data_IF_752393568188
#
_entry.id   IF_752393568188
#
_cell.length_a   1.000
_cell.length_b   1.000
_cell.length_c   1.000
_cell.angle_alpha   90.00
_cell.angle_beta   90.00
_cell.angle_gamma   90.00
#
_symmetry.space_group_name_H-M   'P 1'
#
loop_
_entity.id
_entity.type
_entity.pdbx_description
1 polymer ?
#
# COMPACT_ATOMS: atom_id res chain seq x y z
N UNK A 1 -3.05 -19.78 -15.62
CA UNK A 1 -2.32 -18.15 -15.64
C UNK A 1 -3.12 -18.21 -16.84
N UNK A 2 -3.81 -16.35 -16.22
CA UNK A 2 -3.79 -15.63 -17.73
C UNK A 2 -2.70 -14.65 -17.93
N UNK A 3 -2.33 -14.96 -19.17
CA UNK A 3 -1.29 -14.82 -19.84
C UNK A 3 -1.02 -12.89 -20.52
N UNK A 4 -2.13 -13.14 -20.57
CA UNK A 4 -2.38 -11.89 -21.48
C UNK A 4 -3.12 -10.63 -20.16
N UNK A 5 -3.70 -10.94 -19.40
CA UNK A 5 -3.69 -10.51 -18.07
C UNK A 5 -2.26 -9.60 -17.14
N UNK A 6 -1.50 -10.77 -17.33
CA UNK A 6 -0.12 -10.73 -16.49
C UNK A 6 0.27 -9.82 -17.25
N UNK A 7 0.22 -9.77 -18.75
CA UNK A 7 1.75 -8.74 -19.67
C UNK A 7 0.58 -7.48 -19.51
N UNK A 8 -0.44 -7.00 -19.45
CA UNK A 8 -1.29 -6.18 -19.61
C UNK A 8 -1.02 -5.62 -17.47
N UNK A 9 -1.03 -5.88 -16.68
CA UNK A 9 -0.37 -5.65 -15.61
C UNK A 9 0.60 -5.25 -15.27
N UNK A 10 1.96 -5.88 -16.28
CA UNK A 10 3.02 -5.78 -15.85
C UNK A 10 3.64 -4.37 -16.48
N UNK A 11 2.67 -3.98 -17.78
CA UNK A 11 3.10 -2.75 -18.36
C UNK A 11 2.19 -1.38 -17.74
N UNK A 12 1.13 -1.93 -17.16
CA UNK A 12 0.46 -0.89 -15.99
C UNK A 12 1.46 -0.47 -14.64
N UNK A 13 2.17 -1.47 -14.23
CA UNK A 13 2.89 -1.34 -13.57
C UNK A 13 4.30 -0.24 -13.99
N UNK A 14 4.62 -0.72 -15.06
CA UNK A 14 5.51 -0.30 -15.61
C UNK A 14 5.37 1.55 -15.55
N UNK A 15 4.17 1.92 -16.59
CA UNK A 15 3.87 3.14 -16.62
C UNK A 15 3.48 4.08 -15.23
N UNK A 16 2.65 3.16 -14.44
CA UNK A 16 2.72 3.71 -13.26
C UNK A 16 4.03 4.12 -12.76
N UNK A 17 5.22 3.45 -12.56
CA UNK A 17 6.72 3.63 -11.90
C UNK A 17 7.28 5.04 -12.81
N UNK A 18 6.97 4.74 -14.26
CA UNK A 18 7.21 5.76 -14.90
C UNK A 18 6.60 7.30 -14.42
N UNK A 19 5.29 7.44 -14.28
CA UNK A 19 4.45 8.75 -13.83
C UNK A 19 4.99 8.99 -12.51
N UNK A 20 5.19 8.37 -11.64
CA UNK A 20 5.62 8.73 -10.48
C UNK A 20 7.20 9.01 -9.89
N UNK A 21 7.88 8.72 -11.21
CA UNK A 21 9.35 8.67 -10.95
C UNK A 21 10.12 7.58 -9.86
N UNK A 22 9.37 6.91 -10.11
CA UNK A 22 9.71 5.75 -8.87
C UNK A 22 10.98 5.15 -8.50
N UNK A 23 11.60 5.28 -9.78
CA UNK A 23 13.20 4.99 -9.61
C UNK A 23 14.16 6.07 -9.54
N UNK A 24 13.60 7.17 -8.81
CA UNK A 24 14.33 8.42 -8.93
C UNK A 24 14.32 8.84 -7.54
N UNK A 25 12.70 8.23 -6.59
CA UNK A 25 12.71 8.75 -5.39
C UNK A 25 13.68 8.71 -4.38
N UNK A 26 14.09 9.46 -3.89
CA UNK A 26 15.05 9.37 -2.71
C UNK A 26 14.41 9.67 -1.00
N UNK A 27 15.07 9.07 -0.22
CA UNK A 27 14.29 9.41 1.21
C UNK A 27 14.42 10.46 1.89
N UNK A 28 15.33 11.60 0.93
CA UNK A 28 14.67 13.02 1.44
C UNK A 28 13.56 13.70 0.49
N UNK A 29 13.46 12.64 -0.57
CA UNK A 29 12.00 13.10 -0.75
C UNK A 29 10.71 13.20 -0.16
N UNK A 30 10.83 11.46 0.52
CA UNK A 30 9.61 11.63 1.47
C UNK A 30 9.75 11.50 3.17
N UNK A 31 10.83 12.27 3.77
CA UNK A 31 11.37 12.28 4.59
C UNK A 31 10.02 12.42 5.61
N UNK A 32 9.51 14.16 4.95
CA UNK A 32 7.87 15.29 5.74
C UNK A 32 7.57 13.67 6.14
N UNK A 33 6.66 12.58 5.14
CA UNK A 33 5.59 12.05 5.34
C UNK A 33 5.86 10.95 6.09
N UNK A 34 7.22 10.42 5.83
CA UNK A 34 7.94 9.20 7.10
C UNK A 34 7.94 9.92 8.25
N UNK A 35 7.95 10.71 8.72
CA UNK A 35 7.89 11.18 9.95
C UNK A 35 6.63 11.13 10.48
N UNK A 36 5.77 11.48 9.62
CA UNK A 36 4.58 11.32 10.26
C UNK A 36 3.86 9.96 10.64
N UNK A 37 4.67 8.80 9.88
CA UNK A 37 4.56 7.18 9.81
C UNK A 37 5.31 6.55 10.84
N UNK A 38 6.66 7.16 10.87
CA UNK A 38 7.64 6.47 11.78
C UNK A 38 7.65 4.52 11.36
N UNK A 39 7.74 4.46 10.48
CA UNK A 39 8.05 3.69 9.95
C UNK A 39 9.10 2.48 9.28
N UNK A 40 9.37 1.24 9.50
CA UNK A 40 10.86 1.16 9.13
C UNK A 40 10.96 -0.48 9.51
N UNK A 41 11.88 -0.90 8.51
CA UNK A 41 12.43 -2.41 8.65
C UNK A 41 12.76 -2.73 9.77
N UNK A 42 12.62 -4.14 10.51
CA UNK A 42 12.67 -4.60 11.73
C UNK A 42 14.23 -5.91 11.00
N UNK A 43 13.45 -6.45 10.15
CA UNK A 43 14.43 -7.92 9.24
C UNK A 43 13.65 -8.78 9.07
N UNK A 44 14.01 -9.98 8.77
CA UNK A 44 13.37 -10.70 8.13
C UNK A 44 12.82 -12.08 9.19
N UNK A 45 11.52 -12.92 8.80
CA UNK A 45 11.43 -13.92 9.42
C UNK A 45 12.08 -15.19 8.78
N UNK A 46 12.00 -16.28 9.61
CA UNK A 46 12.56 -17.41 9.20
C UNK A 46 11.64 -18.01 7.85
N UNK A 47 10.58 -17.37 7.34
CA UNK A 47 9.80 -18.11 6.33
C UNK A 47 9.72 -16.98 5.16
N UNK A 48 11.71 -16.19 5.17
CA UNK A 48 11.56 -14.93 4.08
C UNK A 48 10.25 -14.20 3.76
N UNK A 49 9.98 -13.81 5.11
CA UNK A 49 9.01 -12.18 5.17
C UNK A 49 9.65 -11.36 5.69
N UNK A 50 9.25 -9.93 5.72
CA UNK A 50 10.34 -8.62 6.44
C UNK A 50 9.22 -8.34 7.35
N UNK A 51 9.51 -7.73 8.00
CA UNK A 51 8.91 -7.36 8.98
C UNK A 51 9.14 -5.64 9.30
N UNK A 52 7.75 -5.20 8.90
CA UNK A 52 7.83 -3.27 8.80
C UNK A 52 7.08 -2.91 9.97
N UNK A 53 7.49 -1.99 10.48
CA UNK A 53 7.11 -1.30 11.71
C UNK A 53 6.40 0.34 11.45
N UNK A 54 5.38 0.29 12.14
CA UNK A 54 4.89 1.93 12.02
C UNK A 54 4.54 2.69 13.17
N UNK A 55 4.68 3.38 13.95
CA UNK A 55 3.87 4.29 14.47
C UNK A 55 3.45 5.73 14.45
N UNK A 56 2.25 5.40 14.37
CA UNK A 56 0.78 5.97 13.08
C UNK A 56 0.98 7.31 14.13
N UNK A 57 1.12 8.34 13.85
CA UNK A 57 1.02 9.44 14.19
C UNK A 57 0.09 10.64 13.62
N UNK A 58 -0.60 9.97 12.40
CA UNK A 58 -1.78 10.35 11.06
C UNK A 58 -2.93 10.90 12.32
N UNK A 59 -2.91 12.47 12.28
CA UNK A 59 -4.37 12.80 12.68
C UNK A 59 -4.99 13.72 11.56
N UNK A 60 -4.48 13.95 10.30
CA UNK A 60 -5.27 14.71 9.48
C UNK A 60 -4.80 13.45 8.09
N UNK A 61 -5.16 13.44 6.92
CA UNK A 61 -4.99 12.88 5.98
C UNK A 61 -3.99 13.30 5.14
N UNK A 62 -3.09 13.03 4.65
CA UNK A 62 -1.83 12.93 4.64
C UNK A 62 -2.20 13.23 2.74
N UNK A 63 -1.72 14.06 2.29
CA UNK A 63 -1.49 14.25 0.51
C UNK A 63 -1.40 13.05 -0.07
N UNK A 64 -2.42 12.89 -1.22
CA UNK A 64 -1.89 11.30 -2.19
C UNK A 64 -0.72 11.28 -2.54
N UNK A 65 -0.31 12.62 -3.04
CA UNK A 65 1.32 12.59 -3.42
C UNK A 65 2.40 11.86 -2.28
N UNK A 66 2.36 12.67 -1.54
CA UNK A 66 3.61 12.08 -0.13
C UNK A 66 2.98 10.37 -0.03
N UNK A 67 1.86 10.72 0.13
CA UNK A 67 1.10 8.97 0.45
C UNK A 67 2.00 7.89 -0.74
N UNK A 68 1.69 8.33 -1.94
CA UNK A 68 1.57 7.30 -2.92
C UNK A 68 3.42 7.24 -3.14
N UNK A 69 4.34 8.47 -2.75
CA UNK A 69 5.92 8.37 -3.00
C UNK A 69 5.91 8.09 -1.81
N UNK A 70 5.48 7.65 -0.46
CA UNK A 70 6.34 7.24 0.37
C UNK A 70 5.94 5.54 0.31
N UNK A 71 4.88 5.57 -0.11
CA UNK A 71 4.68 3.94 -0.36
C UNK A 71 5.05 3.30 -1.60
N UNK A 72 5.68 3.88 -2.35
CA UNK A 72 6.18 3.24 -3.51
C UNK A 72 8.11 3.11 -3.23
N UNK A 73 8.46 4.47 -2.43
CA UNK A 73 9.92 4.09 -1.89
C UNK A 73 9.98 2.92 -0.90
N UNK A 74 9.11 2.61 0.00
CA UNK A 74 9.11 1.39 1.27
C UNK A 74 8.72 0.41 0.38
N UNK A 75 7.68 0.18 -0.32
CA UNK A 75 8.09 -1.38 -1.23
C UNK A 75 9.15 -1.28 -1.67
N UNK A 76 9.85 -0.74 -2.66
CA UNK A 76 10.92 -0.88 -3.28
C UNK A 76 12.17 -1.05 -2.27
N UNK A 77 11.94 -0.12 -0.54
CA UNK A 77 13.16 -0.81 0.30
C UNK A 77 12.75 -2.08 0.62
N UNK A 78 11.71 -2.55 0.73
CA UNK A 78 10.91 -4.16 1.94
C UNK A 78 11.95 -4.96 0.94
N UNK A 79 11.39 -4.90 -0.78
CA UNK A 79 11.85 -6.32 -1.72
C UNK A 79 13.12 -5.87 -1.31
N UNK A 80 14.23 -4.98 -2.10
CA UNK A 80 15.06 -4.71 -1.96
C UNK A 80 16.13 -5.74 -0.48
N UNK A 81 15.84 -4.87 0.49
CA UNK A 81 16.25 -5.30 1.67
C UNK A 81 15.78 -6.83 2.13
N UNK A 82 14.41 -7.96 1.83
CA UNK A 82 14.23 -9.03 2.21
C UNK A 82 15.15 -9.68 1.36
N UNK A 83 15.33 -9.64 -0.28
CA UNK A 83 16.30 -10.26 -1.27
C UNK A 83 17.95 -10.48 -0.41
N UNK A 84 17.95 -9.22 0.06
CA UNK A 84 19.44 -9.37 0.03
C UNK A 84 19.65 -10.26 1.68
N UNK A 85 18.90 -10.13 2.81
CA UNK A 85 18.63 -10.60 3.91
C UNK A 85 18.37 -12.16 3.59
N UNK A 86 17.34 -12.49 2.62
CA UNK A 86 16.87 -14.09 2.77
C UNK A 86 18.48 -14.50 1.79
N UNK A 87 19.26 -13.84 1.04
CA UNK A 87 20.45 -14.46 0.21
C UNK A 87 21.22 -14.51 1.73
N UNK A 88 21.50 -14.01 2.34
CA UNK A 88 22.62 -13.95 3.42
C UNK A 88 22.05 -15.16 4.59
N UNK A 89 21.00 -15.28 4.54
CA UNK A 89 20.79 -16.48 5.45
C UNK A 89 20.49 -18.07 5.35
N UNK A 90 20.43 -17.78 3.43
CA UNK A 90 20.59 -19.00 3.49
C UNK A 90 18.92 -19.40 2.92
N UNK A 91 17.85 -18.66 3.13
CA UNK A 91 16.25 -18.85 2.80
C UNK A 91 15.90 -18.40 1.56
N UNK A 92 14.87 -19.33 1.37
CA UNK A 92 14.18 -18.51 0.08
C UNK A 92 12.83 -17.68 0.78
N UNK A 93 13.07 -16.00 0.09
CA UNK A 93 12.35 -15.20 -0.30
C UNK A 93 9.96 -15.91 -0.74
N UNK A 94 9.35 -15.24 0.36
CA UNK A 94 8.43 -15.20 0.16
C UNK A 94 7.62 -14.60 -1.27
N UNK A 95 7.16 -14.98 -2.25
CA UNK A 95 6.51 -14.31 -3.26
C UNK A 95 5.46 -14.02 -3.24
N UNK A 96 4.91 -14.29 -2.23
CA UNK A 96 3.79 -13.27 -1.54
C UNK A 96 3.80 -12.82 -0.07
N UNK A 97 2.79 -12.31 0.16
CA UNK A 97 2.27 -12.01 1.67
C UNK A 97 3.57 -11.71 2.49
N UNK A 98 4.71 -10.88 1.63
CA UNK A 98 5.70 -11.04 2.27
C UNK A 98 6.59 -9.93 2.98
N UNK A 99 5.58 -9.19 3.35
CA UNK A 99 5.71 -8.73 4.44
C UNK A 99 4.79 -8.13 6.03
N UNK A 100 5.13 -8.50 6.68
CA UNK A 100 4.64 -8.71 8.05
C UNK A 100 4.20 -6.94 8.39
N UNK A 101 3.02 -6.22 8.13
CA UNK A 101 2.96 -5.41 8.70
C UNK A 101 2.53 -4.62 10.26
N UNK A 102 3.18 -4.04 10.91
CA UNK A 102 2.84 -3.75 12.04
C UNK A 102 2.80 -2.54 12.68
N UNK A 103 1.47 -1.92 12.90
CA UNK A 103 1.04 -0.42 12.57
C UNK A 103 0.72 -0.29 14.53
N UNK A 104 1.35 0.71 15.61
CA UNK A 104 0.60 0.92 16.39
C UNK A 104 -0.20 2.68 15.95
N UNK A 105 -1.76 1.99 16.25
CA UNK A 105 -2.65 2.85 15.80
C UNK A 105 -3.10 3.93 16.93
N UNK A 106 -2.91 3.76 18.34
CA UNK A 106 -2.99 4.40 18.95
C UNK A 106 -3.25 6.19 19.01
N UNK A 107 -1.99 6.80 17.91
CA UNK A 107 -2.34 8.04 17.46
C UNK A 107 -3.20 8.55 16.00
N UNK A 108 -3.89 7.25 15.59
CA UNK A 108 -4.88 7.74 14.35
C UNK A 108 -5.38 8.03 14.66
N UNK A 109 -6.48 9.28 13.82
CA UNK A 109 -7.31 10.11 13.97
C UNK A 109 -8.37 9.33 13.01
N UNK A 110 -9.64 9.31 13.46
CA UNK A 110 -10.52 9.05 12.40
C UNK A 110 -10.56 10.00 11.01
N UNK A 111 -10.53 11.33 10.91
CA UNK A 111 -9.48 12.58 10.10
C UNK A 111 -8.99 11.78 8.93
N UNK A 112 -7.77 11.59 9.85
CA UNK A 112 -7.29 11.08 8.64
C UNK A 112 -7.24 9.64 7.62
N UNK A 113 -8.62 9.25 7.86
CA UNK A 113 -9.16 7.99 7.11
C UNK A 113 -9.69 8.61 6.16
N UNK A 114 -9.42 9.10 4.69
CA UNK A 114 -10.20 10.00 4.02
C UNK A 114 -10.44 8.90 2.68
N UNK A 115 -11.27 9.49 1.90
CA UNK A 115 -11.09 8.09 0.98
C UNK A 115 -10.45 8.61 -0.57
N UNK A 116 -9.61 9.57 -0.42
CA UNK A 116 -8.68 9.71 -1.17
C UNK A 116 -7.33 8.55 -0.88
N UNK A 117 -6.48 8.69 0.78
CA UNK A 117 -6.02 7.87 1.17
C UNK A 117 -6.48 5.68 0.56
N UNK A 118 -7.88 5.88 0.77
CA UNK A 118 -8.24 4.47 0.30
C UNK A 118 -8.28 4.07 -1.04
N UNK A 119 -8.22 5.27 -1.81
CA UNK A 119 -8.02 5.26 -3.53
C UNK A 119 -6.45 4.89 -3.67
N UNK A 120 -5.22 5.34 -2.93
CA UNK A 120 -3.72 5.10 -3.14
C UNK A 120 -3.61 3.91 -2.84
N UNK A 121 -4.01 3.33 -1.50
CA UNK A 121 -4.05 1.74 -0.74
C UNK A 121 -4.73 1.01 -2.32
N UNK A 122 -5.54 0.96 -2.79
CA UNK A 122 -5.95 0.39 -4.16
C UNK A 122 -5.08 0.48 -4.82
N UNK A 123 -4.93 1.78 -5.51
CA UNK A 123 -3.55 1.74 -6.00
C UNK A 123 -2.34 0.76 -6.11
N UNK A 124 -2.01 1.27 -5.14
CA UNK A 124 -0.55 0.74 -4.90
C UNK A 124 -0.39 -0.69 -4.12
N UNK A 125 -1.20 -1.15 -3.35
CA UNK A 125 -0.88 -2.29 -2.95
C UNK A 125 -1.41 -3.30 -3.67
N UNK A 126 -2.98 -2.84 -3.90
CA UNK A 126 -3.90 -3.84 -4.89
C UNK A 126 -3.21 -4.33 -6.14
N UNK A 127 -3.27 -3.02 -7.18
CA UNK A 127 -2.89 -3.07 -8.54
C UNK A 127 -1.50 -3.04 -9.01
N UNK A 128 -0.73 -2.25 -7.99
CA UNK A 128 0.85 -2.69 -8.39
C UNK A 128 1.46 -3.14 -7.62
N UNK A 129 1.43 -3.74 -6.41
CA UNK A 129 2.21 -4.52 -5.64
C UNK A 129 1.27 -5.40 -4.89
N UNK A 130 0.43 -6.27 -6.20
CA UNK A 130 -0.85 -7.24 -5.65
C UNK A 130 0.09 -8.34 -4.93
N UNK A 131 1.44 -9.06 -4.81
CA UNK A 131 2.03 -9.86 -4.01
C UNK A 131 2.47 -9.53 -2.50
N UNK A 132 1.94 -8.19 -2.43
CA UNK A 132 2.42 -7.51 -1.10
C UNK A 132 1.67 -7.59 0.36
N UNK A 133 0.30 -8.01 0.09
CA UNK A 133 -0.66 -8.31 0.51
C UNK A 133 -1.55 -8.66 0.06
N UNK A 134 -1.48 -10.05 -0.97
CA UNK A 134 -2.64 -10.65 -1.65
C UNK A 134 -4.02 -11.13 -1.37
N UNK A 135 -4.36 -10.31 -1.56
CA UNK A 135 -6.18 -9.90 -2.18
C UNK A 135 -7.24 -11.36 -2.17
N UNK A 136 -6.34 -11.88 -2.97
CA UNK A 136 -6.88 -13.32 -3.26
C UNK A 136 -5.87 -14.55 -3.53
N UNK A 137 -6.48 -15.73 -2.96
CA UNK A 137 -5.47 -16.68 -3.21
C UNK A 137 -5.93 -17.55 -4.68
N UNK A 138 -4.48 -17.41 -5.32
CA UNK A 138 -4.03 -18.46 -6.11
C UNK A 138 -3.06 -18.93 -5.40
N UNK A 139 -3.34 -19.84 -4.76
CA UNK A 139 -2.78 -21.15 -4.18
C UNK A 139 -2.38 -21.90 -5.77
N UNK A 140 -0.93 -22.20 -6.09
CA UNK A 140 -0.83 -23.09 -6.97
C UNK A 140 -0.25 -24.48 -6.16
N UNK A 141 -0.98 -25.38 -5.72
CA UNK A 141 -0.30 -26.27 -5.15
C UNK A 141 -0.65 -27.78 -6.24
N UNK A 142 0.47 -28.43 -6.53
CA UNK A 142 0.44 -29.41 -7.28
C UNK A 142 0.36 -30.96 -6.40
N UNK A 143 0.19 -30.78 -5.17
CA UNK A 143 -0.09 -31.98 -3.88
C UNK A 143 -1.13 -32.04 -4.30
N UNK A 144 -2.47 -33.27 -4.85
CA UNK A 144 -3.64 -33.42 -3.93
C UNK A 144 -4.12 -33.21 -2.80
N UNK A 145 -3.04 -33.57 -2.05
CA UNK A 145 -3.57 -33.30 -0.09
C UNK A 145 -3.34 -32.24 0.06
N UNK A 146 -2.74 -31.08 -0.31
CA UNK A 146 -3.07 -29.53 -0.14
C UNK A 146 -4.45 -29.32 0.75
N UNK A 147 -4.43 -29.03 1.84
CA UNK A 147 -5.18 -28.21 2.91
C UNK A 147 -4.36 -27.21 2.96
N UNK A 148 -4.99 -26.01 2.50
CA UNK A 148 -4.84 -24.72 3.30
C UNK A 148 -4.63 -25.03 4.38
N UNK A 149 -3.52 -24.67 5.32
CA UNK A 149 -3.78 -24.14 6.69
C UNK A 149 -4.12 -22.73 7.15
N UNK A 150 -5.24 -22.42 7.31
CA UNK A 150 -5.53 -21.31 7.75
C UNK A 150 -5.29 -21.23 8.56
N UNK A 151 -4.80 -20.17 9.75
CA UNK A 151 -4.19 -20.51 11.42
C UNK A 151 -3.93 -18.26 11.25
N UNK A 152 -4.22 -18.56 12.62
CA UNK A 152 -3.53 -17.13 13.08
C UNK A 152 -2.64 -16.71 13.24
N UNK A 153 -1.23 -17.53 12.73
CA UNK A 153 -0.15 -17.49 12.45
C UNK A 153 0.34 -17.01 10.59
N UNK A 154 -0.84 -16.62 9.98
CA UNK A 154 -0.98 -16.08 8.89
C UNK A 154 -1.31 -14.86 8.82
N UNK A 155 -1.24 -13.96 9.99
CA UNK A 155 -1.57 -12.66 10.27
C UNK A 155 -0.42 -12.02 9.66
N UNK A 156 -0.47 -11.37 8.93
CA UNK A 156 0.25 -10.42 8.15
C UNK A 156 -0.06 -8.52 8.35
N UNK A 157 -0.88 -8.07 9.00
CA UNK A 157 -1.12 -7.12 9.74
C UNK A 157 -1.60 -6.83 11.00
N UNK A 158 -0.78 -6.36 11.58
CA UNK A 158 -1.24 -6.04 13.12
C UNK A 158 -0.94 -5.05 13.73
N UNK A 159 -2.48 -4.26 13.78
CA UNK A 159 -2.94 -3.11 14.38
C UNK A 159 -2.52 -2.94 15.91
N UNK A 160 -2.22 -2.35 16.81
CA UNK A 160 -1.64 -2.11 17.89
C UNK A 160 -2.62 -1.10 18.77
N UNK A 161 -2.95 -1.46 20.29
CA UNK A 161 -3.56 -0.14 20.80
C UNK A 161 -4.77 0.89 19.73
N UNK A 162 -5.22 -0.36 19.04
CA UNK A 162 -6.29 0.36 18.38
C UNK A 162 -7.32 0.82 19.27
N UNK A 163 -7.96 1.98 19.15
CA UNK A 163 -9.00 2.49 19.56
C UNK A 163 -10.21 1.41 19.17
N UNK A 164 -10.94 1.27 20.45
CA UNK A 164 -12.57 0.58 20.85
C UNK A 164 -13.20 0.56 19.72
N UNK A 165 -13.04 1.94 19.05
CA UNK A 165 -14.31 1.98 18.04
C UNK A 165 -13.89 1.37 16.68
N UNK A 166 -12.65 1.58 16.38
CA UNK A 166 -12.17 1.19 14.90
C UNK A 166 -12.08 -0.47 15.09
N UNK A 167 -11.76 -1.09 16.42
CA UNK A 167 -12.03 -2.18 16.69
C UNK A 167 -13.50 -2.94 15.93
N UNK A 168 -14.56 -2.15 16.68
CA UNK A 168 -15.90 -2.13 16.68
C UNK A 168 -15.91 -2.31 15.07
N UNK A 169 -15.73 -1.43 14.61
CA UNK A 169 -16.31 -1.37 12.95
C UNK A 169 -15.33 -2.27 12.38
N UNK A 170 -14.45 -2.27 12.39
CA UNK A 170 -14.03 -4.16 11.58
C UNK A 170 -14.49 -5.09 12.11
N UNK A 171 -14.64 -5.21 13.32
CA UNK A 171 -15.50 -6.12 13.60
C UNK A 171 -16.82 -6.52 12.63
N UNK A 172 -17.77 -5.56 12.23
CA UNK A 172 -18.55 -5.48 11.60
C UNK A 172 -18.20 -5.84 10.39
N UNK A 173 -17.53 -5.13 9.64
CA UNK A 173 -17.09 -5.16 8.39
C UNK A 173 -16.85 -6.50 7.74
N UNK A 174 -15.40 -7.58 9.00
CA UNK A 174 -15.11 -8.47 8.57
C UNK A 174 -16.38 -9.47 8.15
N UNK A 175 -16.88 -9.32 8.65
CA UNK A 175 -18.31 -9.98 7.78
C UNK A 175 -18.56 -10.34 6.59
N UNK A 176 -18.16 -9.03 5.95
CA UNK A 176 -18.48 -8.84 4.54
C UNK A 176 -17.25 -8.76 3.59
N UNK A 177 -15.90 -9.28 4.34
CA UNK A 177 -15.10 -9.54 3.68
C UNK A 177 -14.97 -11.18 3.32
N UNK A 178 -13.73 -11.57 2.48
CA UNK A 178 -13.42 -12.89 2.31
C UNK A 178 -12.62 -13.32 3.19
N UNK A 179 -13.25 -14.26 3.48
CA UNK A 179 -12.85 -15.09 4.83
C UNK A 179 -10.89 -15.35 5.46
N UNK A 180 -10.53 -15.13 4.68
CA UNK A 180 -8.93 -14.60 4.26
C UNK A 180 -8.50 -13.56 5.13
N UNK A 181 -9.09 -12.21 4.87
CA UNK A 181 -9.09 -10.84 5.11
C UNK A 181 -9.68 -10.95 6.91
N UNK A 182 -10.48 -11.54 7.26
CA UNK A 182 -10.34 -11.90 8.59
C UNK A 182 -9.45 -12.12 9.61
N UNK A 183 -8.35 -12.72 8.95
CA UNK A 183 -7.31 -13.59 9.76
C UNK A 183 -6.12 -12.83 9.25
N UNK A 184 -5.69 -12.94 7.97
CA UNK A 184 -4.84 -11.61 7.93
C UNK A 184 -4.75 -10.52 8.09
N UNK A 185 -5.81 -9.83 9.05
CA UNK A 185 -5.77 -8.69 9.55
C UNK A 185 -6.22 -8.57 10.75
N UNK A 186 -5.54 -7.95 11.80
CA UNK A 186 -5.67 -8.28 13.64
C UNK A 186 -5.75 -6.71 14.17
N UNK A 187 -6.66 -6.43 14.69
CA UNK A 187 -6.71 -5.19 15.57
C UNK A 187 -6.83 -5.31 16.93
N UNK A 188 -5.72 -5.04 17.40
CA UNK A 188 -5.41 -5.49 18.84
C UNK A 188 -5.55 -4.42 19.82
N UNK A 189 -6.34 -4.47 21.12
CA UNK A 189 -5.93 -3.44 21.54
C UNK A 189 -5.19 -3.31 22.72
N UNK A 190 -3.64 -3.54 22.35
CA UNK A 190 -3.46 -3.86 23.42
C UNK A 190 -1.42 -4.05 22.71
N UNK A 191 -0.47 -3.61 22.97
CA UNK A 191 0.81 -3.54 22.52
C UNK A 191 1.45 -4.66 22.34
N UNK A 192 1.32 -5.83 22.78
CA UNK A 192 1.72 -7.46 22.99
C UNK A 192 1.12 -7.81 21.45
N UNK A 193 2.35 -8.38 20.52
CA UNK A 193 2.86 -9.28 19.38
C UNK A 193 2.38 -10.73 20.06
N UNK A 194 1.80 -11.63 19.37
CA UNK A 194 1.82 -12.52 19.00
C UNK A 194 3.28 -13.46 19.42
N UNK A 195 3.41 -14.60 20.11
CA UNK A 195 4.61 -15.37 20.29
C UNK A 195 5.00 -15.75 18.74
N UNK A 196 4.53 -15.73 18.07
CA UNK A 196 4.53 -16.12 16.28
C UNK A 196 5.79 -15.23 15.52
N UNK A 197 6.06 -14.27 16.19
CA UNK A 197 6.92 -13.06 15.66
C UNK A 197 8.64 -13.20 16.56
N UNK A 198 9.58 -13.33 16.20
CA UNK A 198 11.09 -13.43 16.58
C UNK A 198 10.78 -12.27 18.08
N UNK A 199 10.86 -12.07 18.52
CA UNK A 199 11.29 -11.07 19.65
C UNK A 199 12.54 -9.90 18.87
N UNK A 200 13.63 -10.78 18.43
CA UNK A 200 14.95 -9.70 17.88
C UNK A 200 14.23 -9.41 16.88
N UNK A 201 13.25 -9.48 16.00
CA UNK A 201 12.29 -8.81 15.29
C UNK A 201 11.34 -7.63 15.98
N UNK A 202 11.14 -7.53 16.84
CA UNK A 202 10.12 -6.93 17.81
C UNK A 202 11.17 -5.55 18.20
N UNK A 203 10.66 -4.27 18.28
CA UNK A 203 11.39 -3.52 18.96
C UNK A 203 10.51 -3.38 20.33
N UNK A 204 12.33 -2.94 21.27
CA UNK A 204 12.30 -2.83 22.76
C UNK A 204 10.84 -1.89 23.10
N UNK A 205 10.56 -0.90 22.69
CA UNK A 205 9.14 -0.32 23.23
C UNK A 205 7.93 -1.47 23.11
N UNK A 206 7.91 -2.37 22.06
CA UNK A 206 6.74 -3.19 22.02
C UNK A 206 7.17 -4.47 22.58
N UNK A 207 8.23 -4.84 23.80
CA UNK A 207 7.89 -5.77 24.19
C UNK A 207 9.38 -6.80 23.82
N UNK A 208 10.11 -6.49 22.33
CA UNK A 208 11.03 -7.18 21.84
C UNK A 208 12.64 -6.87 22.38
N UNK A 209 13.53 -6.71 21.17
CA UNK A 209 15.15 -7.14 21.82
C UNK A 209 15.82 -6.32 20.68
N UNK A 210 15.15 -5.62 19.62
CA UNK A 210 15.37 -5.13 18.44
C UNK A 210 15.88 -3.49 18.94
N UNK A 211 17.06 -3.42 18.71
CA UNK A 211 17.77 -2.01 19.35
C UNK A 211 17.59 -0.99 17.91
N UNK A 212 17.37 -1.35 16.66
CA UNK A 212 17.51 -0.46 15.75
C UNK A 212 16.07 0.53 15.88
N UNK A 213 16.35 2.17 15.33
CA UNK A 213 15.38 2.63 15.61
C UNK A 213 14.73 3.50 14.27
N UNK A 214 14.01 4.17 13.93
CA UNK A 214 13.41 4.99 13.21
C UNK A 214 14.26 5.74 12.53
N UNK A 215 14.97 6.58 13.09
CA UNK A 215 15.86 7.56 12.89
C UNK A 215 17.39 6.91 12.08
N UNK A 216 17.76 5.66 12.82
CA UNK A 216 18.76 5.14 12.61
C UNK A 216 18.43 4.46 11.05
N UNK A 217 17.77 3.85 10.20
CA UNK A 217 17.05 3.41 8.93
C UNK A 217 17.21 4.87 8.55
N UNK A 218 16.86 5.89 8.95
CA UNK A 218 16.55 7.06 7.98
C UNK A 218 17.96 7.56 7.49
N UNK A 219 18.91 7.65 8.29
CA UNK A 219 20.26 7.70 7.83
C UNK A 219 20.77 6.68 7.15
N UNK A 220 20.75 5.48 7.47
CA UNK A 220 21.05 4.44 6.27
C UNK A 220 20.60 4.97 4.94
N UNK A 221 19.14 4.67 4.83
CA UNK A 221 19.01 5.15 3.85
C UNK A 221 18.93 6.47 3.12
N UNK A 222 19.55 7.35 3.78
CA UNK A 222 20.41 8.59 3.44
C UNK A 222 21.74 8.40 2.41
N UNK A 223 22.40 7.72 3.13
CA UNK A 223 23.24 7.30 3.04
C UNK A 223 23.65 6.12 1.74
N UNK A 224 22.66 5.41 1.66
CA UNK A 224 22.72 4.32 0.01
C UNK A 224 21.76 5.03 -0.85
N UNK A 225 21.21 6.53 -0.36
CA UNK A 225 20.77 7.11 -1.47
C UNK A 225 21.25 8.37 -1.93
N UNK A 226 22.52 8.11 -1.45
CA UNK A 226 23.62 9.67 -1.41
C UNK A 226 22.98 10.69 -1.04
N UNK A 227 22.69 11.13 -0.20
CA UNK A 227 21.50 12.39 -0.09
C UNK A 227 21.71 12.75 1.31
N UNK A 228 21.61 14.07 1.50
CA UNK A 228 21.16 14.53 3.01
C UNK A 228 19.62 14.73 3.34
N UNK A 229 19.65 14.31 4.89
CA UNK A 229 18.14 14.62 5.60
C UNK A 229 17.97 15.87 5.15
N UNK A 230 18.76 17.08 5.04
CA UNK A 230 18.75 18.30 5.64
C UNK A 230 18.17 19.26 3.87
N UNK A 231 18.14 17.73 2.76
CA UNK A 231 17.68 18.29 1.48
C UNK A 231 16.53 18.57 1.40
N UNK A 232 15.78 19.98 0.84
CA UNK A 232 14.91 20.10 0.61
C UNK A 232 13.64 18.66 -0.41
N UNK A 233 12.47 18.28 -0.08
CA UNK A 233 12.12 17.84 -0.83
C UNK A 233 12.01 18.16 -2.05
N UNK A 234 12.35 17.21 -3.03
CA UNK A 234 12.37 17.51 -4.52
C UNK A 234 10.79 18.02 -4.82
N UNK A 235 10.22 18.79 -6.02
CA UNK A 235 8.86 18.07 -6.12
C UNK A 235 9.11 17.19 -7.51
N UNK A 236 8.55 15.50 -7.51
CA UNK A 236 8.86 14.96 -8.70
C UNK A 236 7.85 14.23 -9.58
N UNK A 237 6.17 14.67 -9.00
CA UNK A 237 4.97 14.53 -9.84
C UNK A 237 4.73 15.91 -10.49
N UNK A 238 4.29 15.57 -11.76
CA UNK A 238 3.70 16.57 -12.43
C UNK A 238 2.47 16.53 -11.83
N UNK A 239 2.22 18.02 -11.54
CA UNK A 239 0.33 18.69 -11.24
C UNK A 239 -0.72 17.53 -11.98
N UNK A 240 -0.21 17.34 -13.15
CA UNK A 240 -0.87 16.51 -14.30
C UNK A 240 -1.06 15.34 -13.90
N UNK A 241 -0.66 14.75 -12.62
CA UNK A 241 -0.67 13.38 -12.29
C UNK A 241 -1.13 13.32 -11.33
N UNK A 242 -1.43 14.06 -10.02
CA UNK A 242 -1.46 14.46 -9.23
C UNK A 242 -3.37 14.76 -9.47
N UNK A 243 -3.53 15.61 -10.16
CA UNK A 243 -4.64 15.72 -10.78
C UNK A 243 -5.79 14.55 -11.51
N UNK A 244 -5.18 13.79 -11.49
CA UNK A 244 -6.10 12.22 -11.89
C UNK A 244 -6.30 11.17 -10.92
N UNK A 245 -5.25 11.71 -9.67
CA UNK A 245 -6.29 11.07 -8.33
C UNK A 245 -7.46 11.96 -7.98
N UNK A 246 -7.86 12.91 -8.20
CA UNK A 246 -8.87 13.49 -8.04
C UNK A 246 -8.32 15.34 -7.01
N UNK A 247 -7.49 15.38 -7.32
CA UNK A 247 -7.26 16.56 -6.99
C UNK A 247 -7.52 18.24 -7.98
N UNK A 248 -7.84 17.38 -8.59
CA UNK A 248 -8.07 18.66 -9.82
C UNK A 248 -9.46 19.64 -9.52
N UNK A 249 -9.69 20.63 -9.30
CA UNK A 249 -10.74 21.61 -9.68
C UNK A 249 -10.80 21.97 -10.78
N UNK A 250 -10.10 21.64 -11.90
CA UNK A 250 -9.75 22.32 -13.09
C UNK A 250 -9.25 21.70 -14.26
N UNK A 251 -8.83 20.64 -14.31
CA UNK A 251 -8.32 19.64 -15.86
C UNK A 251 -9.80 19.43 -16.49
N UNK A 252 -9.86 19.67 -17.97
CA UNK A 252 -10.92 18.48 -18.91
C UNK A 252 -10.34 17.78 -19.29
N UNK A 253 -10.67 16.73 -18.79
CA UNK A 253 -10.54 15.38 -19.53
C UNK A 253 -10.11 15.08 -21.17
N UNK A 254 -10.46 15.73 -22.20
CA UNK A 254 -10.48 16.12 -23.23
C UNK A 254 -9.48 16.72 -23.70
N UNK A 255 -8.50 17.67 -22.83
CA UNK A 255 -7.42 18.40 -22.96
C UNK A 255 -6.06 17.15 -22.62
N UNK A 256 -6.25 16.14 -22.21
CA UNK A 256 -5.10 15.34 -21.90
C UNK A 256 -4.51 14.94 -23.29
N UNK A 257 -3.06 15.35 -23.22
CA UNK A 257 -2.11 14.96 -24.46
C UNK A 257 -2.05 13.81 -24.82
N UNK A 258 -1.33 13.02 -25.57
CA UNK A 258 -1.58 11.77 -26.01
C UNK A 258 -2.31 10.40 -25.46
N UNK A 259 -3.92 11.07 -25.80
CA UNK A 259 -5.02 10.19 -25.63
C UNK A 259 -5.01 9.11 -26.85
N UNK A 260 -5.09 8.02 -26.75
CA UNK A 260 -5.21 6.93 -28.23
C UNK A 260 -6.51 6.63 -28.28
N UNK A 261 -7.74 6.62 -27.44
CA UNK A 261 -8.73 6.55 -27.17
C UNK A 261 -9.75 7.47 -25.87
N UNK A 262 -10.72 8.23 -26.68
CA UNK A 262 -11.70 8.74 -25.35
C UNK A 262 -12.86 8.47 -25.73
N UNK A 263 -14.03 9.34 -24.45
CA UNK A 263 -14.78 8.56 -24.95
C UNK A 263 -15.70 8.72 -23.58
N UNK A 264 -17.42 8.55 -24.02
CA UNK A 264 -18.38 7.87 -22.68
C UNK A 264 -18.42 6.66 -22.42
N UNK A 265 -18.33 6.10 -21.40
CA UNK A 265 -18.42 4.52 -21.27
C UNK A 265 -19.42 4.45 -19.75
N UNK A 266 -20.25 3.69 -20.00
CA UNK A 266 -21.33 3.11 -18.76
C UNK A 266 -20.40 1.96 -18.19
N UNK A 267 -20.09 2.33 -16.62
CA UNK A 267 -19.53 1.26 -15.82
C UNK A 267 -20.23 1.20 -15.04
N UNK A 268 -20.63 -0.36 -14.63
CA UNK A 268 -21.09 -0.81 -13.13
C UNK A 268 -20.33 -0.75 -12.30
N UNK A 269 -20.94 0.07 -11.28
CA UNK A 269 -20.16 -0.16 -9.98
C UNK A 269 -19.91 -0.98 -9.37
N UNK A 270 -19.20 -1.73 -9.16
CA UNK A 270 -19.15 -3.19 -8.08
C UNK A 270 -20.00 -2.67 -6.85
N UNK A 271 -20.34 -1.53 -6.21
CA UNK A 271 -20.71 -1.50 -5.15
C UNK A 271 -22.32 -0.95 -5.38
N UNK A 272 -23.49 -1.30 -5.25
CA UNK A 272 -24.50 -0.93 -5.41
C UNK A 272 -24.86 -0.91 -6.65
N UNK A 273 -24.33 -2.04 -7.25
CA UNK A 273 -24.93 -2.20 -9.10
C UNK A 273 -25.59 -1.03 -9.90
N UNK A 274 -25.13 -0.04 -9.36
CA UNK A 274 -25.84 1.46 -10.20
C UNK A 274 -24.62 1.81 -11.47
N UNK A 275 -24.88 1.78 -12.70
CA UNK A 275 -24.46 2.27 -14.33
C UNK A 275 -24.06 4.01 -13.88
N UNK A 276 -22.85 4.00 -13.31
CA UNK A 276 -21.97 5.50 -13.92
C UNK A 276 -21.84 5.87 -15.26
N UNK A 277 -22.11 7.31 -15.49
CA UNK A 277 -21.04 7.11 -17.06
C UNK A 277 -20.00 8.07 -16.75
N UNK A 278 -19.23 7.61 -17.30
CA UNK A 278 -17.45 7.97 -17.20
C UNK A 278 -17.15 8.04 -18.72
N UNK A 279 -16.55 9.53 -18.60
CA UNK A 279 -16.02 9.98 -19.50
C UNK A 279 -14.43 9.23 -19.47
N UNK A 280 -14.20 8.07 -19.86
CA UNK A 280 -12.43 7.67 -20.30
C UNK A 280 -11.80 7.99 -21.16
N UNK A 281 -10.65 8.36 -20.52
CA UNK A 281 -9.10 8.26 -22.09
C UNK A 281 -7.95 7.29 -21.25
N UNK A 282 -8.09 6.88 -22.14
CA UNK A 282 -7.03 5.99 -22.78
C UNK A 282 -5.82 6.44 -22.85
N UNK A 283 -4.24 6.27 -22.25
CA UNK A 283 -2.77 6.69 -23.13
C UNK A 283 -2.57 5.89 -24.04
N UNK A 284 -1.83 6.24 -25.30
CA UNK A 284 -0.54 5.56 -25.93
C UNK A 284 0.06 4.47 -25.35
N UNK A 285 -0.03 4.99 -23.71
CA UNK A 285 1.32 3.93 -22.95
C UNK A 285 0.43 2.61 -22.92
N UNK A 286 -1.10 3.06 -22.64
CA UNK A 286 -2.10 1.86 -21.83
C UNK A 286 -2.58 2.20 -20.69
N UNK A 287 -2.64 3.48 -20.14
CA UNK A 287 -3.08 3.96 -19.20
C UNK A 287 -4.63 4.03 -19.52
N UNK A 288 -5.58 3.53 -18.53
CA UNK A 288 -7.10 4.34 -18.74
C UNK A 288 -7.35 4.69 -17.21
N UNK A 289 -8.01 5.78 -17.67
CA UNK A 289 -8.52 6.69 -16.40
C UNK A 289 -10.29 7.32 -16.58
N UNK A 290 -10.96 7.57 -15.32
CA UNK A 290 -12.36 7.49 -15.67
C UNK A 290 -12.49 8.67 -14.70
N UNK A 291 -13.18 9.91 -15.73
CA UNK A 291 -14.14 11.33 -15.12
C UNK A 291 -15.43 10.68 -14.63
N UNK A 292 -15.97 11.00 -13.87
CA UNK A 292 -17.39 11.40 -13.51
C UNK A 292 -18.13 12.75 -14.26
N UNK A 293 -19.34 12.64 -15.20
CA UNK A 293 -19.58 13.33 -15.97
C UNK A 293 -20.40 14.78 -14.62
N UNK A 294 -19.96 15.97 -14.98
CA UNK A 294 -20.03 16.76 -14.38
C UNK A 294 -21.66 16.76 -13.54
N UNK A 295 -22.37 16.54 -14.72
CA UNK A 295 -23.94 16.28 -14.49
C UNK A 295 -24.50 14.82 -14.13
N UNK A 296 -23.55 14.40 -13.38
CA UNK A 296 -24.08 12.31 -12.77
C UNK A 296 -24.78 13.14 -11.21
N UNK A 297 -24.82 13.58 -11.05
CA UNK A 297 -25.61 14.39 -9.77
C UNK A 297 -26.91 13.89 -9.42
N UNK A 298 -27.62 13.01 -10.50
CA UNK A 298 -28.92 12.26 -10.52
C UNK A 298 -28.51 10.58 -10.13
N UNK A 299 -27.52 10.21 -10.16
CA UNK A 299 -27.09 8.88 -9.43
C UNK A 299 -27.29 8.58 -8.02
N UNK A 300 -27.25 9.37 -7.48
CA UNK A 300 -27.64 9.47 -6.05
C UNK A 300 -28.80 9.11 -5.53
N UNK A 301 -29.82 9.32 -6.06
CA UNK A 301 -31.33 8.94 -5.72
C UNK A 301 -32.01 7.97 -6.60
N UNK A 302 -31.37 6.86 -6.21
CA UNK A 302 -32.26 5.45 -6.59
C UNK A 302 -32.13 4.32 -5.81
#
# INVERSE_FOLDING_TARGET
>A
MDVAKTVVAIKQTALFRKYWHADEIKISDVKNAFAEWECYPTGVTKNGKMVWYMNCHQTTAPKIEDFMLVSIYMIDDIQKRLYEACKERGIQEAYKDYCIWISDTAGVSLSALSGEIQKGCMEVFIRHFPAFMSASDIEINDDPNYVPARGWDDTIVYNLNTPFLLRSIWKLCSFFLPSRWAYMVQLLGSSQLPASIDKALIPQEYGGTYEGSFETWMEECARMNECSLDDPPRTLVDQRVLDQFGQNNGMIASSIPETELRGWMWKRTNVGHRWHHYYFVLLKEGLLYYFVRTDDMNAQNG
#
